data_IF_104702687176
#
_entry.id   IF_104702687176
#
_cell.length_a   1.000
_cell.length_b   1.000
_cell.length_c   1.000
_cell.angle_alpha   90.00
_cell.angle_beta   90.00
_cell.angle_gamma   90.00
#
_symmetry.space_group_name_H-M   'P 1'
#
loop_
_entity.id
_entity.type
_entity.pdbx_description
1 polymer ?
#
# COMPACT_ATOMS: atom_id res chain seq x y z
N UNK A 1 6.51 72.61 16.89
CA UNK A 1 5.18 73.64 17.51
C UNK A 1 4.61 72.68 17.66
N UNK A 2 3.96 72.54 18.73
CA UNK A 2 2.72 72.23 19.59
C UNK A 2 2.14 70.86 18.91
N UNK A 3 1.88 69.92 19.15
CA UNK A 3 0.97 69.66 20.62
C UNK A 3 -0.42 69.97 20.24
N UNK A 4 -1.04 68.91 20.33
CA UNK A 4 -2.32 68.07 21.73
C UNK A 4 -3.06 66.99 21.36
N UNK A 5 -2.29 66.02 22.24
CA UNK A 5 -3.29 65.40 23.53
C UNK A 5 -4.57 65.16 23.17
N UNK A 6 -5.10 64.63 23.72
CA UNK A 6 -6.48 63.96 24.46
C UNK A 6 -6.75 62.38 24.26
N UNK A 7 -7.05 62.07 25.69
CA UNK A 7 -7.24 61.27 25.98
C UNK A 7 -8.70 61.43 26.35
N UNK A 8 -9.45 60.17 26.02
CA UNK A 8 -10.67 59.22 26.75
C UNK A 8 -11.05 58.18 27.28
N UNK A 9 -10.98 58.39 28.52
CA UNK A 9 -10.93 56.72 28.94
C UNK A 9 -12.29 56.34 29.29
N UNK A 10 -12.55 54.84 29.49
CA UNK A 10 -13.97 54.46 30.15
C UNK A 10 -15.27 54.78 29.81
N UNK A 11 -15.58 53.28 29.64
CA UNK A 11 -17.17 53.32 30.50
C UNK A 11 -17.08 51.75 29.79
N UNK A 12 -17.16 51.28 31.21
CA UNK A 12 -17.42 49.58 31.69
C UNK A 12 -18.90 50.19 32.13
N UNK A 13 -19.63 48.95 31.57
CA UNK A 13 -21.25 49.08 31.97
C UNK A 13 -21.57 47.41 31.98
N UNK A 14 -21.05 47.41 33.23
CA UNK A 14 -21.85 45.48 33.66
C UNK A 14 -23.42 45.42 33.59
N UNK A 15 -24.12 44.63 32.81
CA UNK A 15 -25.38 44.51 33.75
C UNK A 15 -25.50 43.10 33.67
N UNK A 16 -26.16 42.63 34.84
CA UNK A 16 -26.20 41.81 36.02
C UNK A 16 -27.91 41.06 35.59
N UNK A 17 -27.55 39.77 35.66
CA UNK A 17 -28.73 38.76 35.92
C UNK A 17 -29.81 39.26 36.36
N UNK A 18 -30.65 38.31 35.30
CA UNK A 18 -31.98 37.98 36.02
C UNK A 18 -32.33 36.59 35.88
N UNK A 19 -32.25 35.26 36.93
CA UNK A 19 -32.35 34.35 36.40
C UNK A 19 -34.53 34.06 35.99
N UNK A 20 -34.52 33.49 35.10
CA UNK A 20 -35.64 33.06 35.00
C UNK A 20 -36.08 30.84 35.05
N UNK A 21 -35.89 30.08 36.59
CA UNK A 21 -36.14 28.47 36.28
C UNK A 21 -37.47 28.67 35.56
N UNK A 22 -37.52 27.40 34.42
CA UNK A 22 -38.71 27.25 34.12
C UNK A 22 -38.12 25.53 33.93
N UNK A 23 -38.61 24.81 34.77
CA UNK A 23 -38.36 23.44 34.78
C UNK A 23 -39.77 23.38 34.06
N UNK A 24 -38.80 22.31 32.89
CA UNK A 24 -40.09 21.41 31.72
C UNK A 24 -39.43 20.25 32.15
N UNK A 25 -39.76 19.20 32.78
CA UNK A 25 -39.35 17.72 32.50
C UNK A 25 -39.60 17.34 31.14
N UNK A 26 -38.79 17.10 30.46
CA UNK A 26 -39.11 16.35 29.56
C UNK A 26 -38.32 14.80 29.38
N UNK A 27 -38.83 13.59 29.09
CA UNK A 27 -38.61 12.33 29.66
C UNK A 27 -37.38 12.09 29.02
N UNK A 28 -36.45 11.78 29.16
CA UNK A 28 -35.13 10.74 28.80
C UNK A 28 -35.74 9.47 28.31
N UNK A 29 -36.11 9.55 27.26
CA UNK A 29 -35.53 8.16 26.31
C UNK A 29 -34.33 8.30 25.45
N UNK A 30 -33.16 8.05 26.26
CA UNK A 30 -32.06 7.67 25.81
C UNK A 30 -32.28 6.64 24.99
N UNK A 31 -31.63 6.92 23.38
CA UNK A 31 -31.52 6.30 22.43
C UNK A 31 -30.02 6.76 22.85
N UNK A 32 -29.22 5.15 23.30
CA UNK A 32 -27.71 5.48 23.09
C UNK A 32 -27.48 5.05 21.44
N UNK A 33 -27.34 6.45 20.69
CA UNK A 33 -26.36 6.18 19.53
C UNK A 33 -25.56 5.93 19.84
N UNK A 34 -24.95 5.55 20.12
CA UNK A 34 -23.27 4.50 19.96
C UNK A 34 -22.82 5.67 18.70
N UNK A 35 -22.22 6.63 19.10
CA UNK A 35 -21.26 6.61 17.64
C UNK A 35 -20.49 5.60 17.74
N UNK A 36 -20.49 4.83 16.53
CA UNK A 36 -19.69 4.27 15.60
C UNK A 36 -18.66 4.98 15.15
N UNK A 37 -17.47 5.53 16.31
CA UNK A 37 -15.81 5.97 15.81
C UNK A 37 -15.81 5.11 14.66
N UNK A 38 -15.50 5.39 13.57
CA UNK A 38 -15.41 4.51 12.03
C UNK A 38 -13.65 4.19 12.55
N UNK A 39 -13.68 3.03 13.19
CA UNK A 39 -12.30 2.51 13.94
C UNK A 39 -11.54 2.15 12.41
N UNK A 40 -10.22 2.87 11.82
CA UNK A 40 -9.83 2.73 10.69
C UNK A 40 -9.05 1.20 10.76
N UNK A 41 -9.77 0.60 9.79
CA UNK A 41 -9.10 -1.05 10.05
C UNK A 41 -7.27 -0.76 9.88
N UNK A 42 -7.21 -1.55 10.72
CA UNK A 42 -5.71 -1.68 11.26
C UNK A 42 -5.03 -2.45 9.60
N UNK A 43 -5.51 -3.39 9.26
CA UNK A 43 -5.27 -4.01 7.84
C UNK A 43 -6.62 -3.41 6.55
N UNK A 44 -5.98 -3.36 5.68
CA UNK A 44 -6.66 -2.91 4.24
C UNK A 44 -6.18 -4.17 3.61
N UNK A 45 -7.16 -4.47 2.67
CA UNK A 45 -7.03 -5.43 1.37
C UNK A 45 -7.34 -5.11 -0.06
N UNK A 46 -6.45 -4.91 -1.14
CA UNK A 46 -5.87 -4.84 -2.09
C UNK A 46 -6.09 -5.78 -3.17
N UNK A 47 -5.95 -5.22 -4.23
CA UNK A 47 -6.04 -6.51 -5.30
C UNK A 47 -4.82 -5.61 -6.48
N UNK A 48 -3.78 -5.95 -7.22
CA UNK A 48 -3.24 -5.85 -8.30
C UNK A 48 -3.95 -5.68 -9.28
N UNK A 49 -4.18 -4.19 -10.47
CA UNK A 49 -4.69 -4.38 -11.49
C UNK A 49 -4.26 -5.25 -12.64
N UNK A 50 -2.89 -5.46 -12.20
CA UNK A 50 -2.73 -5.94 -13.85
C UNK A 50 -2.59 -7.74 -13.36
N UNK A 51 -2.77 -8.27 -11.99
CA UNK A 51 -3.03 -9.63 -11.75
C UNK A 51 -5.02 -10.06 -12.19
N UNK A 52 -5.40 -8.97 -12.16
CA UNK A 52 -7.02 -8.97 -12.36
C UNK A 52 -7.27 -8.37 -13.48
N UNK A 53 -6.49 -8.68 -15.05
CA UNK A 53 -6.34 -8.23 -16.23
C UNK A 53 -7.17 -7.12 -16.65
N UNK A 54 -6.61 -6.09 -15.71
CA UNK A 54 -7.11 -4.62 -15.65
C UNK A 54 -6.25 -3.33 -15.58
N UNK A 55 -4.65 -4.03 -15.88
CA UNK A 55 -4.00 -2.92 -15.83
C UNK A 55 -3.93 -1.46 -16.63
N UNK A 56 -3.85 -0.68 -15.75
CA UNK A 56 -4.46 0.46 -16.22
C UNK A 56 -5.55 1.05 -16.80
N UNK A 57 -6.36 0.21 -16.33
CA UNK A 57 -8.13 0.61 -17.06
C UNK A 57 -9.13 1.08 -15.49
N UNK A 58 -9.95 2.00 -15.65
CA UNK A 58 -10.39 1.89 -14.89
C UNK A 58 -11.38 1.41 -14.50
N UNK A 59 -11.69 0.15 -15.22
CA UNK A 59 -12.89 -0.62 -14.67
C UNK A 59 -11.97 -1.97 -13.75
N UNK A 60 -11.02 -1.80 -13.20
CA UNK A 60 -10.32 -2.46 -11.99
C UNK A 60 -10.90 -1.77 -10.73
N UNK A 61 -11.38 -0.50 -10.52
CA UNK A 61 -11.86 -0.09 -9.18
C UNK A 61 -13.19 -0.84 -9.11
N UNK A 62 -14.32 -0.64 -10.44
CA UNK A 62 -15.07 -1.52 -9.88
C UNK A 62 -15.21 -2.79 -9.67
N UNK A 63 -14.61 -3.52 -10.68
CA UNK A 63 -14.34 -4.93 -10.41
C UNK A 63 -13.53 -5.29 -9.12
N UNK A 64 -12.85 -4.25 -8.48
CA UNK A 64 -12.53 -5.10 -6.91
C UNK A 64 -13.19 -4.52 -5.53
N UNK A 65 -14.51 -3.74 -6.06
CA UNK A 65 -15.78 -3.58 -5.11
C UNK A 65 -16.31 -4.09 -5.61
N UNK A 66 -16.35 -5.00 -6.17
CA UNK A 66 -17.33 -6.50 -6.79
C UNK A 66 -17.07 -7.60 -6.13
N UNK A 67 -15.71 -7.37 -5.69
CA UNK A 67 -14.65 -8.78 -4.86
C UNK A 67 -14.66 -8.26 -3.44
N UNK A 68 -15.16 -6.93 -3.32
CA UNK A 68 -14.93 -6.83 -1.57
C UNK A 68 -13.99 -6.03 -1.48
N UNK A 69 -12.50 -5.67 -2.31
CA UNK A 69 -11.78 -5.07 -1.38
C UNK A 69 -11.89 -3.66 -1.35
N UNK A 70 -10.92 -3.12 -0.84
CA UNK A 70 -10.39 -1.81 0.05
C UNK A 70 -9.45 -0.82 -0.87
N UNK A 71 -9.03 -1.65 -1.94
CA UNK A 71 -8.02 -0.84 -2.63
C UNK A 71 -7.82 -1.28 -4.16
N UNK A 72 -6.90 -0.83 -4.94
CA UNK A 72 -6.46 -1.12 -6.12
C UNK A 72 -4.85 -0.79 -6.20
N UNK A 73 -4.26 -1.67 -6.42
CA UNK A 73 -2.51 -1.80 -6.52
C UNK A 73 -2.43 -1.13 -8.38
N UNK A 74 -2.11 0.01 -8.51
CA UNK A 74 -2.12 0.61 -9.62
C UNK A 74 -0.58 -0.09 -10.89
N UNK A 75 -0.52 -0.32 -11.57
CA UNK A 75 0.45 -0.20 -12.00
C UNK A 75 0.87 0.76 -13.30
N UNK A 76 2.42 1.34 -13.51
CA UNK A 76 2.80 2.13 -14.55
C UNK A 76 3.10 1.28 -15.82
N UNK A 77 1.71 0.73 -16.32
CA UNK A 77 1.80 0.05 -17.60
C UNK A 77 2.70 -0.86 -17.80
N UNK A 78 2.83 -1.66 -19.17
CA UNK A 78 3.87 -2.73 -19.53
C UNK A 78 5.28 -1.29 -19.89
N UNK A 79 6.63 -2.22 -19.66
CA UNK A 79 7.89 -1.33 -19.95
C UNK A 79 8.54 -2.33 -21.03
N UNK A 80 8.60 -3.69 -21.51
CA UNK A 80 9.25 -4.61 -22.43
C UNK A 80 10.48 -3.46 -22.55
N UNK A 81 10.50 -3.38 -23.58
CA UNK A 81 11.77 -2.94 -24.72
C UNK A 81 11.78 -1.21 -24.68
N UNK A 82 10.69 -0.97 -24.12
CA UNK A 82 10.40 0.51 -24.41
C UNK A 82 11.86 1.53 -23.21
N UNK A 83 11.87 2.79 -23.84
CA UNK A 83 12.32 3.21 -22.54
C UNK A 83 11.61 4.18 -21.72
N UNK A 84 10.54 3.83 -21.94
CA UNK A 84 9.24 4.38 -20.77
C UNK A 84 8.39 3.87 -20.73
N UNK A 85 7.47 3.46 -18.87
CA UNK A 85 6.68 2.90 -19.02
C UNK A 85 5.12 2.85 -20.17
N UNK A 86 4.13 2.68 -20.45
CA UNK A 86 2.74 2.77 -21.24
C UNK A 86 2.19 3.13 -20.03
N UNK A 87 2.65 4.54 -19.31
CA UNK A 87 2.15 4.78 -18.09
C UNK A 87 0.84 6.13 -18.70
N UNK A 88 -0.42 5.84 -18.67
CA UNK A 88 -1.46 6.90 -18.93
C UNK A 88 -1.87 7.43 -18.04
N UNK A 89 -1.28 7.65 -16.46
CA UNK A 89 -1.12 8.40 -15.38
C UNK A 89 -0.04 9.49 -15.87
N UNK A 90 0.69 9.58 -16.82
CA UNK A 90 1.39 11.03 -16.91
C UNK A 90 -0.20 12.19 -17.27
N UNK A 91 -0.94 11.54 -18.15
CA UNK A 91 -2.26 12.41 -18.45
C UNK A 91 -3.03 12.77 -17.29
N UNK A 92 -3.29 14.47 -17.50
CA UNK A 92 -3.78 14.91 -15.80
C UNK A 92 -5.48 14.37 -16.21
N UNK A 93 -5.78 14.04 -17.38
CA UNK A 93 -6.99 13.48 -17.38
C UNK A 93 -7.47 12.35 -17.38
N UNK A 94 -6.45 11.38 -17.48
CA UNK A 94 -6.08 10.00 -16.50
C UNK A 94 -5.99 9.85 -15.16
N UNK A 95 -5.35 11.29 -14.53
CA UNK A 95 -5.04 10.78 -13.09
C UNK A 95 -6.71 11.89 -12.61
N UNK A 96 -7.50 12.20 -13.47
CA UNK A 96 -8.85 12.99 -12.43
C UNK A 96 -9.42 11.36 -12.26
N UNK A 97 -9.74 10.71 -13.88
CA UNK A 97 -11.07 9.87 -13.81
C UNK A 97 -10.30 8.82 -13.05
N UNK A 98 -9.26 8.31 -12.38
CA UNK A 98 -8.90 7.43 -11.56
C UNK A 98 -9.30 7.73 -10.44
N UNK A 99 -9.05 8.78 -10.27
CA UNK A 99 -9.57 9.27 -8.44
C UNK A 99 -10.85 9.28 -8.42
N UNK A 100 -11.51 9.72 -9.28
CA UNK A 100 -13.32 9.73 -9.19
C UNK A 100 -13.62 7.93 -9.51
N UNK A 101 -13.06 7.49 -10.52
CA UNK A 101 -13.48 5.92 -9.70
C UNK A 101 -13.40 5.64 -8.89
N UNK A 102 -11.87 5.70 -8.52
CA UNK A 102 -11.52 5.35 -6.77
C UNK A 102 -12.61 5.79 -5.22
N UNK A 103 -13.24 7.24 -5.66
CA UNK A 103 -13.96 7.99 -4.82
C UNK A 103 -15.33 7.27 -5.10
N UNK A 104 -16.08 6.75 -6.10
CA UNK A 104 -16.93 6.81 -6.27
C UNK A 104 -16.83 4.92 -6.14
N UNK A 105 -16.39 4.48 -6.12
CA UNK A 105 -16.33 2.88 -5.28
C UNK A 105 -16.22 2.67 -3.93
N UNK A 106 -15.80 3.90 -3.19
CA UNK A 106 -14.77 4.04 -1.81
C UNK A 106 -13.82 3.15 -1.60
N UNK A 107 -12.84 3.15 -2.94
CA UNK A 107 -11.63 2.56 -2.78
C UNK A 107 -10.28 3.38 -2.11
N UNK A 108 -9.16 2.87 -2.17
CA UNK A 108 -7.81 3.60 -2.07
C UNK A 108 -6.90 3.23 -3.09
N UNK A 109 -5.84 3.92 -3.66
CA UNK A 109 -4.97 3.21 -4.36
C UNK A 109 -3.56 3.55 -3.27
N UNK A 110 -3.18 1.91 -2.57
CA UNK A 110 -2.07 2.31 -1.68
C UNK A 110 -0.91 2.17 -2.26
N UNK A 111 -0.89 1.85 -3.65
CA UNK A 111 0.23 1.43 -4.17
C UNK A 111 0.67 2.43 -5.75
N UNK A 112 1.70 2.48 -6.44
CA UNK A 112 2.11 2.44 -7.75
C UNK A 112 2.97 1.36 -8.35
N UNK A 113 2.51 0.57 -9.23
CA UNK A 113 3.58 -0.65 -9.25
C UNK A 113 4.68 -0.31 -10.46
N UNK A 114 5.38 -0.59 -10.22
CA UNK A 114 6.67 -1.01 -11.53
C UNK A 114 6.88 -2.14 -11.75
N UNK A 115 5.79 -2.95 -11.99
CA UNK A 115 5.55 -4.55 -12.90
C UNK A 115 6.70 -4.84 -13.71
N UNK A 116 6.86 -4.04 -14.47
CA UNK A 116 7.39 -3.91 -15.55
C UNK A 116 8.83 -4.93 -15.49
N UNK A 117 9.48 -4.22 -14.43
CA UNK A 117 10.84 -4.81 -13.66
C UNK A 117 11.34 -6.19 -13.53
N UNK A 118 9.56 -6.99 -13.42
CA UNK A 118 9.72 -8.97 -13.37
C UNK A 118 10.20 -9.41 -14.69
N UNK A 119 10.21 -8.31 -15.65
CA UNK A 119 11.24 -9.03 -16.98
C UNK A 119 11.86 -7.66 -17.58
N UNK A 120 12.37 -7.11 -16.59
CA UNK A 120 13.47 -6.17 -17.32
C UNK A 120 14.55 -6.48 -15.75
N UNK A 121 15.71 -6.35 -16.19
CA UNK A 121 16.90 -5.81 -14.98
C UNK A 121 17.04 -4.27 -14.37
N UNK A 122 16.43 -4.26 -13.09
CA UNK A 122 16.61 -2.67 -12.92
C UNK A 122 18.04 -2.40 -12.81
N UNK A 123 19.05 -3.39 -12.40
CA UNK A 123 20.47 -3.08 -12.88
C UNK A 123 21.43 -2.49 -14.15
N UNK A 124 20.60 -3.38 -14.93
CA UNK A 124 20.71 -2.97 -16.61
C UNK A 124 20.40 -2.07 -17.18
N UNK A 125 19.27 -1.21 -16.70
CA UNK A 125 18.69 -0.20 -17.55
C UNK A 125 18.99 1.10 -17.18
N UNK A 126 19.75 1.70 -18.35
CA UNK A 126 20.48 2.82 -18.13
C UNK A 126 20.16 4.03 -17.81
N UNK A 127 18.44 4.01 -18.08
CA UNK A 127 17.44 4.76 -17.69
C UNK A 127 16.56 4.74 -16.75
N UNK A 128 17.00 3.86 -14.92
CA UNK A 128 16.26 3.82 -13.86
C UNK A 128 16.12 4.66 -13.23
N UNK A 129 16.62 5.91 -13.48
CA UNK A 129 16.10 7.35 -12.61
C UNK A 129 15.21 7.74 -13.40
N UNK A 130 14.82 7.81 -14.27
CA UNK A 130 13.97 8.06 -15.64
C UNK A 130 12.52 7.76 -15.29
N UNK A 131 12.93 6.02 -15.19
CA UNK A 131 12.00 5.53 -14.73
C UNK A 131 11.03 5.38 -13.62
N UNK A 132 12.16 5.96 -12.71
CA UNK A 132 11.91 6.20 -11.05
C UNK A 132 11.15 7.21 -11.09
N UNK A 133 11.57 8.22 -11.63
CA UNK A 133 11.29 9.91 -11.43
C UNK A 133 9.78 9.77 -12.22
N UNK A 134 9.25 8.82 -13.48
CA UNK A 134 7.78 8.92 -13.83
C UNK A 134 7.51 8.01 -12.60
N UNK A 135 7.66 7.26 -12.16
CA UNK A 135 6.80 6.84 -10.82
C UNK A 135 6.09 7.17 -9.76
N UNK A 136 7.77 7.82 -9.06
CA UNK A 136 7.52 9.26 -7.96
C UNK A 136 6.72 10.32 -8.59
N UNK A 137 6.25 10.88 -10.08
CA UNK A 137 5.39 11.62 -10.11
C UNK A 137 4.22 11.65 -10.37
N UNK A 138 3.63 10.01 -10.81
CA UNK A 138 2.56 9.07 -10.59
C UNK A 138 2.06 9.55 -9.11
N UNK A 139 3.11 8.83 -8.31
CA UNK A 139 2.90 8.62 -6.52
C UNK A 139 1.81 9.98 -6.20
N UNK A 140 2.64 11.11 -6.42
CA UNK A 140 2.22 12.30 -6.38
C UNK A 140 0.61 12.95 -7.03
N UNK A 141 0.83 12.27 -7.93
CA UNK A 141 -0.71 12.98 -9.08
C UNK A 141 -1.64 11.79 -8.50
N UNK A 142 -1.07 10.61 -7.98
CA UNK A 142 -2.40 9.72 -7.24
C UNK A 142 -2.68 9.88 -6.03
N UNK A 143 -1.80 10.49 -5.13
CA UNK A 143 -2.15 10.64 -3.67
C UNK A 143 -1.29 9.47 -3.16
N UNK A 144 -0.85 8.42 -4.02
CA UNK A 144 -0.03 7.17 -3.36
C UNK A 144 1.72 7.40 -2.79
N UNK A 145 1.41 7.01 -1.75
CA UNK A 145 2.96 6.97 -0.96
C UNK A 145 4.07 5.90 -1.14
N UNK A 146 3.70 4.52 -1.54
CA UNK A 146 4.41 3.46 -1.86
C UNK A 146 4.38 3.28 -3.24
N UNK A 147 5.84 3.08 -3.94
CA UNK A 147 5.83 2.40 -4.58
C UNK A 147 6.47 0.69 -4.53
N UNK A 148 6.05 0.27 -5.55
CA UNK A 148 6.23 -1.51 -6.04
C UNK A 148 7.85 -1.85 -6.81
N UNK A 149 8.65 -1.82 -6.21
CA UNK A 149 9.78 -2.18 -7.57
C UNK A 149 10.39 -4.01 -7.36
N UNK A 150 9.85 -4.70 -8.30
CA UNK A 150 10.06 -6.17 -7.71
C UNK A 150 11.70 -6.34 -8.93
N UNK A 151 12.40 -7.00 -7.54
CA UNK A 151 13.95 -7.10 -7.86
C UNK A 151 14.22 -8.44 -7.67
N UNK A 152 13.09 -8.91 -7.30
CA UNK A 152 13.58 -10.79 -7.28
C UNK A 152 13.91 -11.55 -8.30
N UNK A 153 13.67 -11.70 -9.54
CA UNK A 153 13.68 -11.88 -10.75
C UNK A 153 15.26 -11.64 -11.32
N UNK A 154 14.79 -10.63 -11.97
CA UNK A 154 16.28 -10.34 -13.21
C UNK A 154 16.81 -9.27 -12.32
N UNK A 155 16.69 -9.21 -10.83
CA UNK A 155 17.62 -8.27 -10.07
C UNK A 155 18.47 -9.77 -8.95
N UNK A 156 17.57 -11.32 -8.73
CA UNK A 156 17.76 -11.99 -7.61
C UNK A 156 19.65 -11.79 -7.18
N UNK A 157 19.63 -11.57 -5.94
CA UNK A 157 20.69 -11.58 -5.23
C UNK A 157 21.08 -12.90 -4.76
N UNK A 158 20.36 -13.74 -4.57
CA UNK A 158 20.90 -15.35 -4.43
C UNK A 158 21.21 -16.12 -5.85
N UNK A 159 20.96 -15.24 -7.09
CA UNK A 159 21.25 -15.93 -8.35
C UNK A 159 22.67 -15.28 -8.60
N UNK A 160 22.67 -14.20 -8.72
CA UNK A 160 23.69 -13.07 -9.23
C UNK A 160 24.28 -11.92 -7.97
N UNK A 161 25.15 -12.58 -7.01
CA UNK A 161 25.59 -11.70 -6.32
C UNK A 161 26.43 -11.02 -6.57
N UNK A 162 27.17 -10.88 -7.54
CA UNK A 162 27.69 -9.83 -8.58
C UNK A 162 27.47 -8.43 -8.61
N UNK A 163 25.65 -8.47 -8.93
CA UNK A 163 25.46 -7.37 -9.30
C UNK A 163 25.18 -6.45 -8.07
N UNK A 164 25.72 -7.14 -6.80
CA UNK A 164 24.89 -6.42 -6.09
C UNK A 164 25.88 -4.98 -5.54
N UNK A 165 26.62 -4.82 -5.60
CA UNK A 165 27.44 -3.45 -5.62
C UNK A 165 26.38 -2.02 -6.38
N UNK A 166 26.64 -2.69 -8.06
CA UNK A 166 25.74 -2.00 -8.34
C UNK A 166 23.99 -1.58 -8.18
N UNK A 167 23.52 -2.49 -7.76
CA UNK A 167 22.32 -2.60 -7.18
C UNK A 167 22.09 -1.76 -5.90
N UNK A 168 23.01 -1.66 -4.68
CA UNK A 168 23.01 -0.79 -3.70
C UNK A 168 23.05 0.44 -4.14
N UNK A 169 24.24 1.19 -5.15
CA UNK A 169 24.45 2.03 -5.77
C UNK A 169 23.04 2.75 -6.33
N UNK A 170 22.68 2.33 -7.21
CA UNK A 170 21.25 2.56 -8.12
C UNK A 170 19.77 2.91 -6.81
N UNK A 171 19.96 2.03 -5.47
CA UNK A 171 18.91 1.72 -4.73
C UNK A 171 18.86 3.35 -3.66
N UNK A 172 20.34 3.51 -3.56
CA UNK A 172 20.99 4.69 -2.62
C UNK A 172 19.92 5.87 -3.97
N UNK A 173 20.48 6.03 -5.09
CA UNK A 173 20.02 7.28 -5.65
C UNK A 173 18.54 7.34 -5.50
N UNK A 174 17.78 6.24 -5.89
CA UNK A 174 16.31 6.41 -6.22
C UNK A 174 15.63 6.46 -4.88
N UNK A 175 16.11 6.01 -3.66
CA UNK A 175 16.39 6.03 -2.12
C UNK A 175 15.83 7.77 -1.99
N UNK A 176 17.29 8.28 -2.39
CA UNK A 176 17.40 9.61 -2.12
C UNK A 176 16.09 10.57 -3.15
N UNK A 177 15.97 10.35 -4.23
CA UNK A 177 15.04 10.75 -4.97
C UNK A 177 13.49 10.39 -4.32
N UNK A 178 13.04 9.55 -3.65
CA UNK A 178 11.96 9.17 -2.73
C UNK A 178 11.64 9.51 -1.66
N UNK A 179 12.85 10.15 -0.91
CA UNK A 179 13.00 11.09 0.63
C UNK A 179 12.62 12.18 0.14
N UNK A 180 13.27 12.85 -0.96
CA UNK A 180 12.85 14.55 -1.25
C UNK A 180 11.18 14.27 -1.44
N UNK A 181 10.61 13.16 -2.05
CA UNK A 181 9.44 13.36 -3.01
C UNK A 181 8.41 13.07 -1.92
N UNK A 182 8.97 13.08 -0.58
CA UNK A 182 8.54 12.32 0.41
C UNK A 182 7.41 11.41 0.13
N UNK A 183 8.03 10.33 -0.19
CA UNK A 183 7.46 8.79 -0.40
C UNK A 183 8.71 7.71 -0.32
N UNK A 184 7.84 6.32 -0.33
CA UNK A 184 8.18 4.84 -0.13
C UNK A 184 8.95 4.36 -1.41
N UNK A 185 9.85 3.85 -1.91
CA UNK A 185 10.12 2.86 -2.54
C UNK A 185 10.07 1.05 -2.00
N UNK A 186 9.50 0.60 -1.94
CA UNK A 186 8.93 -1.24 -1.32
C UNK A 186 9.81 -1.64 -2.60
N UNK A 187 10.70 -2.23 -2.30
CA UNK A 187 11.89 -3.45 -2.95
C UNK A 187 10.89 -5.07 -2.35
N UNK A 188 10.98 -5.47 -3.76
CA UNK A 188 10.32 -6.96 -3.79
C UNK A 188 11.97 -7.82 -3.81
N UNK A 189 12.27 -8.83 -2.93
CA UNK A 189 13.64 -9.18 -2.91
C UNK A 189 13.19 -11.08 -2.65
N UNK A 190 14.19 -12.10 -3.26
CA UNK A 190 14.54 -13.32 -2.82
C UNK A 190 15.71 -13.16 -2.19
N UNK A 191 16.12 -12.62 -1.37
CA UNK A 191 16.87 -12.65 -0.14
C UNK A 191 16.08 -13.33 1.07
N UNK A 192 16.64 -13.92 2.21
CA UNK A 192 15.52 -13.60 3.28
C UNK A 192 15.91 -12.77 4.43
N UNK A 193 14.93 -12.80 5.46
CA UNK A 193 14.96 -11.80 5.74
C UNK A 193 16.55 -11.00 6.93
N UNK A 194 17.82 -11.72 6.88
CA UNK A 194 18.63 -11.26 7.11
C UNK A 194 19.62 -11.17 6.34
N UNK A 195 20.08 -11.19 5.34
CA UNK A 195 19.49 -10.61 3.20
C UNK A 195 19.09 -9.24 2.96
N UNK A 196 17.81 -8.98 3.73
CA UNK A 196 16.84 -7.99 3.21
C UNK A 196 17.50 -6.97 4.47
N UNK A 197 17.87 -7.08 5.63
CA UNK A 197 18.26 -6.46 6.75
C UNK A 197 19.50 -5.97 6.71
N UNK A 198 20.48 -6.94 5.73
CA UNK A 198 21.69 -6.32 5.16
C UNK A 198 21.60 -5.29 3.83
N UNK A 199 21.32 -5.89 3.30
CA UNK A 199 20.96 -4.76 2.01
C UNK A 199 20.08 -3.68 2.46
N UNK A 200 19.20 -3.41 3.55
CA UNK A 200 18.69 -2.23 3.58
C UNK A 200 19.36 -1.17 4.32
N UNK A 201 20.90 -1.95 5.10
CA UNK A 201 21.53 -1.34 6.17
C UNK A 201 22.81 -0.77 4.87
N UNK A 202 23.07 -1.44 3.89
CA UNK A 202 23.99 -1.11 2.82
C UNK A 202 23.13 0.24 1.86
N UNK A 203 22.18 0.11 1.57
CA UNK A 203 21.69 1.11 0.93
C UNK A 203 21.86 2.36 1.49
N UNK A 204 21.23 2.38 3.23
CA UNK A 204 21.42 3.52 4.34
C UNK A 204 19.95 4.65 3.54
N UNK A 205 19.00 4.20 3.16
CA UNK A 205 17.84 5.34 3.31
C UNK A 205 16.74 4.55 4.00
N UNK A 206 16.10 6.20 4.50
CA UNK A 206 14.87 5.66 5.20
C UNK A 206 13.30 5.39 4.05
N UNK A 207 13.59 5.81 2.85
CA UNK A 207 12.86 5.65 2.14
C UNK A 207 12.72 4.47 1.24
N UNK A 208 14.12 3.77 1.13
CA UNK A 208 13.74 2.44 0.84
C UNK A 208 13.55 1.40 1.68
N UNK A 209 12.09 0.06 1.66
CA UNK A 209 11.75 -0.23 2.64
C UNK A 209 11.44 -2.08 1.90
N UNK A 210 11.38 -2.55 2.52
CA UNK A 210 10.99 -4.35 2.04
C UNK A 210 9.44 -4.08 1.50
N UNK A 211 8.82 -4.48 0.34
CA UNK A 211 7.81 -4.80 -0.17
C UNK A 211 7.67 -6.17 -0.06
N UNK A 212 7.22 -6.81 1.23
CA UNK A 212 7.35 -8.32 1.63
C UNK A 212 6.43 -9.39 0.43
N UNK A 213 6.47 -9.96 0.17
CA UNK A 213 5.93 -11.32 -0.61
C UNK A 213 5.97 -12.54 0.15
N UNK A 214 5.09 -13.16 0.18
CA UNK A 214 4.55 -14.26 1.26
C UNK A 214 5.18 -15.75 0.45
N UNK A 215 5.29 -15.21 -1.19
CA UNK A 215 5.73 -16.45 -1.88
C UNK A 215 7.17 -16.68 -1.70
N UNK A 216 7.93 -15.84 -1.68
CA UNK A 216 9.80 -16.07 -2.01
C UNK A 216 10.00 -16.84 -0.77
N UNK A 217 9.68 -16.69 0.61
CA UNK A 217 10.12 -17.55 1.67
C UNK A 217 9.31 -18.92 1.68
N UNK A 218 8.17 -19.45 0.91
CA UNK A 218 7.52 -20.31 0.66
C UNK A 218 8.27 -20.81 -0.43
N UNK A 219 8.49 -20.47 -1.46
CA UNK A 219 9.17 -20.82 -2.75
C UNK A 219 10.28 -21.45 -2.12
N UNK A 220 10.75 -20.55 -1.77
CA UNK A 220 12.47 -21.13 -0.77
C UNK A 220 12.29 -21.92 0.42
N UNK A 221 11.27 -22.52 0.80
CA UNK A 221 11.46 -23.60 2.23
C UNK A 221 11.87 -22.97 3.43
N UNK A 222 11.41 -21.72 3.40
CA UNK A 222 11.71 -20.60 4.42
C UNK A 222 10.55 -20.18 5.37
N UNK A 223 10.76 -20.41 6.68
CA UNK A 223 9.74 -20.19 7.35
C UNK A 223 9.25 -18.20 7.53
N UNK A 224 8.08 -18.30 6.85
CA UNK A 224 7.25 -17.17 6.56
C UNK A 224 7.46 -16.41 8.29
N UNK A 225 6.68 -16.44 9.17
CA UNK A 225 6.45 -16.08 10.30
C UNK A 225 7.62 -15.68 11.36
N UNK A 226 8.99 -16.48 11.23
CA UNK A 226 10.06 -15.99 11.46
C UNK A 226 11.11 -14.96 10.82
N UNK A 227 10.64 -15.10 9.34
CA UNK A 227 11.37 -13.88 8.79
C UNK A 227 10.08 -12.75 8.93
N UNK A 228 8.92 -12.53 8.83
CA UNK A 228 8.26 -11.61 9.54
C UNK A 228 8.84 -10.70 10.59
N UNK A 229 8.59 -11.84 11.68
CA UNK A 229 9.31 -10.92 13.22
C UNK A 229 10.77 -10.37 12.94
N UNK A 230 11.61 -11.08 12.35
CA UNK A 230 13.42 -10.69 12.33
C UNK A 230 13.33 -9.48 11.41
N UNK A 231 12.23 -9.31 9.84
CA UNK A 231 12.23 -7.92 9.58
C UNK A 231 12.22 -6.92 10.78
N UNK A 232 11.15 -6.92 11.14
CA UNK A 232 10.20 -6.11 11.99
C UNK A 232 9.29 -4.97 11.28
N UNK A 233 7.87 -4.32 11.96
CA UNK A 233 7.16 -3.58 11.41
C UNK A 233 7.89 -2.21 10.56
N UNK A 234 9.09 -1.44 10.78
CA UNK A 234 9.27 -0.59 10.35
C UNK A 234 10.23 -0.58 9.44
N UNK A 235 10.70 -1.55 8.43
CA UNK A 235 11.37 -2.33 7.22
C UNK A 235 10.45 -2.55 6.25
N UNK A 236 9.34 -3.45 6.65
CA UNK A 236 8.07 -3.58 5.66
C UNK A 236 7.06 -2.36 5.48
N UNK A 237 7.12 -2.00 4.05
CA UNK A 237 6.02 -0.73 4.29
C UNK A 237 4.66 -1.78 3.57
N UNK A 238 4.81 -2.65 2.94
CA UNK A 238 3.26 -3.37 1.92
C UNK A 238 3.58 -4.84 1.91
N UNK A 239 2.55 -5.40 1.88
CA UNK A 239 2.43 -6.91 1.46
C UNK A 239 2.08 -7.51 0.31
N UNK A 240 2.49 -8.73 -0.32
CA UNK A 240 1.99 -9.32 -1.13
C UNK A 240 1.75 -10.48 -0.31
N UNK A 241 0.62 -10.61 -0.22
CA UNK A 241 0.18 -11.61 0.84
C UNK A 241 -0.48 -12.83 -0.01
N UNK A 242 0.08 -13.81 -0.77
CA UNK A 242 -0.22 -14.57 -1.75
C UNK A 242 0.71 -15.32 -1.70
N UNK A 243 0.27 -17.16 -2.09
CA UNK A 243 1.50 -17.98 -2.62
C UNK A 243 1.81 -18.13 -3.64
N UNK A 244 2.11 -18.90 -4.33
CA UNK A 244 1.81 -19.77 -6.03
C UNK A 244 0.70 -19.88 -6.27
N UNK A 245 -0.11 -19.73 -7.73
CA UNK A 245 -1.10 -20.03 -8.14
C UNK A 245 -0.96 -21.71 -8.06
N UNK A 246 -1.84 -22.26 -7.52
CA UNK A 246 -1.78 -23.59 -7.65
C UNK A 246 -3.50 -23.89 -6.75
N UNK A 247 -3.70 -23.35 -5.54
CA UNK A 247 -5.04 -23.60 -4.54
C UNK A 247 -4.84 -21.64 -4.01
N UNK A 248 -6.85 -21.48 -4.15
CA UNK A 248 -6.86 -20.19 -3.15
C UNK A 248 -6.62 -20.33 -1.88
N UNK A 249 -6.35 -19.10 -0.88
CA UNK A 249 -5.73 -18.99 0.40
C UNK A 249 -6.33 -19.59 1.19
N UNK A 250 -7.33 -20.00 1.29
CA UNK A 250 -8.41 -21.05 2.30
C UNK A 250 -8.37 -22.24 1.58
N UNK A 251 -7.27 -22.93 0.68
CA UNK A 251 -6.64 -24.32 0.97
C UNK A 251 -5.19 -24.54 0.75
N UNK A 252 -5.13 -23.36 0.77
CA UNK A 252 -3.02 -23.22 1.00
C UNK A 252 -2.98 -24.43 2.27
N UNK A 253 -2.40 -25.34 2.13
CA UNK A 253 -1.66 -25.93 3.11
C UNK A 253 -0.22 -25.63 3.94
N UNK A 254 0.31 -24.41 3.40
CA UNK A 254 1.52 -24.14 3.81
C UNK A 254 1.68 -22.52 3.92
N UNK A 255 0.95 -22.05 3.68
CA UNK A 255 0.21 -20.61 4.31
C UNK A 255 -0.65 -20.29 5.64
N UNK A 256 -1.02 -20.30 6.75
CA UNK A 256 -1.76 -19.90 7.62
C UNK A 256 -2.18 -18.90 7.79
N UNK A 257 -3.28 -18.06 7.11
CA UNK A 257 -3.64 -16.50 7.33
C UNK A 257 -3.57 -16.47 8.99
N UNK A 258 -4.16 -17.08 9.55
CA UNK A 258 -4.60 -16.84 11.10
C UNK A 258 -3.19 -16.75 12.03
N UNK A 259 -2.13 -17.89 11.36
CA UNK A 259 -0.91 -16.94 12.02
C UNK A 259 0.09 -16.25 11.83
N UNK A 260 -0.74 -15.63 10.05
CA UNK A 260 0.22 -14.34 9.62
C UNK A 260 -0.42 -13.26 10.40
N UNK A 261 -1.95 -13.01 10.27
CA UNK A 261 -2.72 -12.65 11.33
C UNK A 261 -1.76 -12.03 12.84
N UNK A 262 -1.97 -13.32 13.63
CA UNK A 262 -0.88 -13.31 15.15
C UNK A 262 0.27 -12.91 14.92
N UNK A 263 0.87 -13.11 14.02
CA UNK A 263 2.66 -12.41 13.76
C UNK A 263 2.30 -10.95 13.72
N UNK A 264 1.89 -10.53 12.49
CA UNK A 264 2.05 -8.97 12.29
C UNK A 264 0.98 -8.84 13.94
N UNK A 265 0.01 -8.70 13.88
CA UNK A 265 -0.46 -8.30 15.25
C UNK A 265 0.30 -8.06 16.12
N UNK A 266 1.56 -9.12 16.63
CA UNK A 266 2.54 -9.15 17.81
C UNK A 266 3.66 -8.20 17.29
N UNK A 267 3.60 -7.96 16.18
CA UNK A 267 5.00 -7.38 15.36
C UNK A 267 4.58 -5.81 15.62
N UNK A 268 3.33 -5.61 16.18
CA UNK A 268 2.58 -4.21 15.84
C UNK A 268 2.66 -3.54 14.31
N UNK A 269 2.11 -4.27 13.19
CA UNK A 269 2.26 -3.97 11.94
C UNK A 269 0.94 -4.09 11.43
N UNK A 270 0.85 -3.04 10.73
CA UNK A 270 -0.38 -2.33 9.76
C UNK A 270 -0.47 -1.77 8.88
N UNK A 271 -1.32 -2.37 7.67
CA UNK A 271 -1.31 -1.70 6.29
C UNK A 271 -2.14 -2.44 5.30
N UNK A 272 -1.43 -2.57 4.10
CA UNK A 272 -2.34 -2.84 3.20
C UNK A 272 -1.41 -4.63 2.27
N UNK A 273 -2.40 -5.17 2.80
CA UNK A 273 -2.51 -6.67 2.21
C UNK A 273 -2.76 -6.58 0.86
N UNK A 274 -2.31 -7.19 -0.21
CA UNK A 274 -2.51 -6.88 -1.89
C UNK A 274 -2.32 -8.20 -2.06
N UNK A 275 -3.37 -9.11 -3.20
CA UNK A 275 -3.73 -10.20 -3.36
C UNK A 275 -3.32 -9.95 -4.79
N UNK A 276 -2.52 -10.56 -4.99
CA UNK A 276 -1.56 -11.20 -6.44
C UNK A 276 -1.89 -12.32 -7.16
N UNK A 277 -1.62 -13.33 -6.36
CA UNK A 277 -1.65 -14.51 -6.67
C UNK A 277 -2.38 -15.51 -6.19
N UNK A 278 -2.52 -16.97 -5.60
CA UNK A 278 -3.26 -17.85 -4.95
C UNK A 278 -4.15 -18.47 -6.09
N UNK A 279 -4.43 -17.85 -6.83
CA UNK A 279 -5.37 -18.89 -8.41
C UNK A 279 -5.75 -20.11 -8.50
N UNK A 280 -6.39 -20.36 -8.55
CA UNK A 280 -7.48 -22.15 -9.01
C UNK A 280 -6.68 -22.57 -10.09
N UNK A 281 -5.29 -23.30 -10.35
CA UNK A 281 -4.80 -24.35 -11.04
C UNK A 281 -5.62 -24.12 -12.50
N UNK A 282 -6.73 -25.25 -12.12
CA UNK A 282 -7.75 -25.53 -12.99
C UNK A 282 -8.94 -24.30 -13.89
N UNK A 283 -8.67 -23.12 -13.32
CA UNK A 283 -9.18 -21.94 -13.65
C UNK A 283 -8.61 -20.51 -13.31
N UNK A 284 -7.49 -20.96 -13.67
CA UNK A 284 -6.64 -19.37 -13.42
C UNK A 284 -7.16 -17.70 -13.83
N UNK A 285 -7.68 -17.79 -14.97
CA UNK A 285 -8.31 -16.82 -15.50
C UNK A 285 -9.68 -16.27 -14.88
N UNK A 286 -10.52 -17.50 -14.19
CA UNK A 286 -11.88 -16.53 -13.39
C UNK A 286 -11.11 -15.74 -12.61
N UNK A 287 -10.69 -14.36 -12.55
CA UNK A 287 -10.80 -13.50 -11.69
C UNK A 287 -11.79 -13.26 -10.44
N UNK A 288 -12.45 -13.18 -11.21
CA UNK A 288 -14.03 -12.76 -10.41
C UNK A 288 -14.25 -14.34 -9.16
N UNK A 289 -13.91 -15.12 -9.91
CA UNK A 289 -13.82 -16.50 -8.76
C UNK A 289 -12.33 -16.25 -7.63
N UNK A 290 -11.28 -16.26 -7.93
CA UNK A 290 -10.26 -16.50 -7.42
C UNK A 290 -9.89 -15.81 -6.58
N UNK A 291 -10.33 -14.19 -7.18
CA UNK A 291 -9.72 -13.03 -6.70
C UNK A 291 -10.43 -12.60 -5.37
N UNK A 292 -12.06 -12.60 -5.63
CA UNK A 292 -12.96 -12.54 -4.74
C UNK A 292 -13.08 -13.57 -3.29
N UNK A 293 -13.18 -15.13 -3.45
CA UNK A 293 -12.86 -15.67 -2.68
C UNK A 293 -11.42 -15.49 -1.72
N UNK A 294 -10.45 -15.08 -2.38
CA UNK A 294 -8.78 -14.88 -1.60
C UNK A 294 -9.55 -13.35 -0.87
N UNK A 295 -9.50 -12.71 -1.46
CA UNK A 295 -9.82 -11.22 -0.95
C UNK A 295 -11.08 -11.37 -0.03
N UNK A 296 -12.44 -12.17 0.59
CA UNK A 296 -13.16 -12.47 0.93
C UNK A 296 -12.61 -13.54 2.57
N UNK A 297 -11.74 -14.14 2.12
CA UNK A 297 -11.03 -15.14 3.09
C UNK A 297 -10.05 -14.04 4.18
N UNK A 298 -9.10 -13.45 3.23
CA UNK A 298 -8.76 -11.94 3.86
C UNK A 298 -9.36 -11.09 4.83
N UNK A 299 -10.51 -10.57 4.17
CA UNK A 299 -11.77 -9.87 4.92
C UNK A 299 -11.48 -10.52 6.03
N UNK A 300 -12.40 -11.80 6.01
CA UNK A 300 -12.78 -12.73 7.38
C UNK A 300 -11.89 -12.81 8.76
N UNK A 301 -10.72 -13.08 8.40
CA UNK A 301 -9.54 -13.27 8.84
C UNK A 301 -9.16 -11.90 9.64
N UNK A 302 -8.69 -10.68 8.89
CA UNK A 302 -7.57 -9.79 9.20
C UNK A 302 -9.19 -8.62 9.46
N UNK A 303 -10.79 -8.09 8.84
CA UNK A 303 -11.22 -7.50 9.18
C UNK A 303 -12.73 -7.97 10.26
N UNK A 304 -12.32 -9.20 10.51
CA UNK A 304 -13.47 -9.77 11.50
C UNK A 304 -15.34 -9.33 10.23
N UNK A 305 -15.23 -9.38 9.21
CA UNK A 305 -16.38 -9.86 8.12
C UNK A 305 -16.81 -10.94 8.23
N UNK A 306 -17.89 -11.30 8.13
CA UNK A 306 -18.46 -12.54 8.06
C UNK A 306 -19.56 -12.06 6.72
N UNK A 307 -19.37 -12.94 5.71
CA UNK A 307 -20.15 -13.46 4.34
C UNK A 307 -21.06 -14.25 4.38
#
# INVERSE_FOLDING_TARGET
>A
MKLINGLIFRRIALFCFVLSLSLSLYSRTGGNMSSAENKKSRYKIAACDWMILKRQKIGSFQLVRELNGDGVEVDMGGLGNRDSFDNKLRQVHFQKLFKEEAAKYNLEIPSIAMSGFYSQSFVKRANYKELTQDCIQTMIAMGAKIAFLPLGVECDLTKNPEIRSELVNRLKVVGNMAQEAGVVIGIETSLDAKGDIKLLKEINSPAIKIYYNFQNPLVAGRNLYKELKKLGKNRICQIHCTDTDDVLLQYNKRLNMNKVKETLDKMGWGGWLVVERSRDKNDPRNVKMNFGMNINYLKQIFQNETF
#
